data_IF_011026617698
#
_entry.id   IF_011026617698
#
_cell.length_a   1.000
_cell.length_b   1.000
_cell.length_c   1.000
_cell.angle_alpha   90.00
_cell.angle_beta   90.00
_cell.angle_gamma   90.00
#
_symmetry.space_group_name_H-M   'P 1'
#
loop_
_entity.id
_entity.type
_entity.pdbx_description
1 polymer ?
#
# COMPACT_ATOMS: atom_id res chain seq x y z
N UNK A 1 13.41 7.14 -46.93
CA UNK A 1 13.70 7.73 -45.84
C UNK A 1 12.11 8.47 -45.61
N UNK A 2 11.44 7.71 -44.71
CA UNK A 2 10.30 8.02 -44.17
C UNK A 2 9.83 8.96 -42.96
N UNK A 3 9.57 9.83 -43.01
CA UNK A 3 8.98 11.38 -42.58
C UNK A 3 7.90 10.40 -41.69
N UNK A 4 8.14 10.11 -40.07
CA UNK A 4 6.86 9.80 -39.34
C UNK A 4 6.64 11.53 -38.67
N UNK A 5 5.51 11.94 -39.13
CA UNK A 5 4.79 12.81 -38.73
C UNK A 5 4.53 12.72 -36.82
N UNK A 6 5.56 13.40 -36.02
CA UNK A 6 5.47 13.43 -34.66
C UNK A 6 4.02 14.10 -34.41
N UNK A 7 3.10 12.95 -33.71
CA UNK A 7 1.97 13.25 -33.31
C UNK A 7 1.82 13.38 -31.89
N UNK A 8 2.46 14.45 -31.56
CA UNK A 8 2.84 14.64 -30.09
C UNK A 8 2.42 16.15 -29.60
N UNK A 9 1.01 16.68 -30.77
CA UNK A 9 0.70 17.98 -30.63
C UNK A 9 -0.88 18.32 -30.15
N UNK A 10 -1.04 17.19 -29.38
CA UNK A 10 -2.61 17.35 -28.95
C UNK A 10 -2.14 17.13 -27.23
N UNK A 11 -1.39 17.32 -26.53
CA UNK A 11 -1.74 17.91 -24.75
C UNK A 11 -1.42 19.34 -24.95
N UNK A 12 -2.70 20.03 -25.55
CA UNK A 12 -3.05 21.34 -25.03
C UNK A 12 -3.78 20.99 -24.13
N UNK A 13 -3.05 21.61 -22.82
CA UNK A 13 -4.00 21.44 -21.51
C UNK A 13 -5.46 21.89 -22.03
N UNK A 14 -6.51 21.02 -21.84
CA UNK A 14 -7.98 21.28 -21.72
C UNK A 14 -7.65 21.84 -20.25
N UNK A 15 -8.32 22.68 -19.60
CA UNK A 15 -8.41 23.57 -18.49
C UNK A 15 -9.84 23.07 -18.44
N UNK A 16 -10.37 21.55 -17.99
CA UNK A 16 -11.41 21.19 -16.70
C UNK A 16 -11.41 21.85 -15.72
N UNK A 17 -12.19 21.92 -14.82
CA UNK A 17 -12.08 21.79 -13.18
C UNK A 17 -12.05 22.93 -12.83
N UNK A 18 -12.13 24.44 -13.05
CA UNK A 18 -12.06 25.45 -12.09
C UNK A 18 -13.75 25.77 -12.21
N UNK A 19 -14.34 25.48 -13.26
CA UNK A 19 -15.48 25.64 -13.55
C UNK A 19 -16.53 24.43 -12.64
N UNK A 20 -15.86 23.39 -12.32
CA UNK A 20 -17.20 21.85 -12.11
C UNK A 20 -16.59 22.39 -10.36
N UNK A 21 -15.31 22.55 -10.04
CA UNK A 21 -15.14 22.68 -8.10
C UNK A 21 -15.91 23.87 -8.04
N UNK A 22 -16.32 24.97 -8.44
CA UNK A 22 -16.94 26.32 -8.15
C UNK A 22 -18.18 26.12 -7.77
N UNK A 23 -18.65 24.91 -8.89
CA UNK A 23 -20.01 24.49 -9.03
C UNK A 23 -20.49 23.21 -7.69
N UNK A 24 -18.91 22.29 -7.68
CA UNK A 24 -19.43 21.58 -6.71
C UNK A 24 -19.80 22.32 -5.30
N UNK A 25 -19.31 23.58 -5.07
CA UNK A 25 -19.03 24.75 -4.28
C UNK A 25 -20.26 25.15 -3.71
N UNK A 26 -20.96 25.60 -4.89
CA UNK A 26 -22.36 26.00 -5.10
C UNK A 26 -23.14 25.22 -4.76
N UNK A 27 -23.31 23.58 -5.16
CA UNK A 27 -24.17 22.79 -4.24
C UNK A 27 -23.98 22.51 -2.88
N UNK A 28 -22.84 22.56 -3.02
CA UNK A 28 -22.86 22.16 -1.00
C UNK A 28 -23.45 23.63 -0.47
N UNK A 29 -22.96 25.02 -0.73
CA UNK A 29 -22.98 25.94 -0.24
C UNK A 29 -24.84 26.04 -0.13
N UNK A 30 -25.79 25.28 -0.93
CA UNK A 30 -26.94 25.22 -1.33
C UNK A 30 -27.75 23.63 -0.85
N UNK A 31 -26.24 23.15 0.37
CA UNK A 31 -27.05 21.96 1.04
C UNK A 31 -27.12 20.80 0.29
N UNK A 32 -26.85 20.68 -1.34
CA UNK A 32 -27.06 19.90 -1.74
C UNK A 32 -25.47 18.57 -2.24
N UNK A 33 -24.89 18.10 -0.88
CA UNK A 33 -23.79 17.45 -1.06
C UNK A 33 -23.65 16.12 -1.39
N UNK A 34 -25.34 15.58 -2.44
CA UNK A 34 -24.69 14.10 -3.35
C UNK A 34 -24.65 14.86 -4.32
N UNK A 35 -24.81 16.13 -5.04
CA UNK A 35 -24.53 16.79 -6.57
C UNK A 35 -22.99 17.36 -6.44
N UNK A 36 -22.51 17.90 -5.44
CA UNK A 36 -20.88 18.35 -4.93
C UNK A 36 -20.27 17.51 -4.83
N UNK A 37 -20.80 16.20 -4.22
CA UNK A 37 -19.96 14.92 -4.52
C UNK A 37 -19.43 14.09 -5.68
N UNK A 38 -20.66 14.08 -6.79
CA UNK A 38 -20.45 13.73 -8.01
C UNK A 38 -19.71 14.54 -8.35
N UNK A 39 -19.39 15.91 -8.55
CA UNK A 39 -18.73 16.46 -9.06
C UNK A 39 -17.15 16.58 -8.85
N UNK A 40 -16.82 16.83 -7.63
CA UNK A 40 -15.80 16.31 -6.89
C UNK A 40 -15.11 14.96 -7.28
N UNK A 41 -15.65 14.04 -7.12
CA UNK A 41 -15.58 12.50 -8.09
C UNK A 41 -15.71 12.38 -9.37
N UNK A 42 -15.79 13.38 -10.23
CA UNK A 42 -16.03 13.43 -11.22
C UNK A 42 -14.33 14.31 -11.96
N UNK A 43 -13.78 14.96 -10.67
CA UNK A 43 -12.63 15.93 -11.08
C UNK A 43 -11.62 15.45 -10.72
N UNK A 44 -11.97 14.36 -9.57
CA UNK A 44 -10.91 13.69 -9.15
C UNK A 44 -10.44 12.30 -10.08
N UNK A 45 -12.15 12.27 -10.95
CA UNK A 45 -11.16 10.91 -11.96
C UNK A 45 -10.34 11.25 -13.03
N UNK A 46 -10.67 12.92 -13.31
CA UNK A 46 -9.98 13.42 -14.50
C UNK A 46 -8.57 14.04 -14.07
N UNK A 47 -8.66 14.29 -12.84
CA UNK A 47 -7.20 14.70 -12.16
C UNK A 47 -7.48 14.48 -10.52
N UNK A 48 -6.51 13.21 -10.32
CA UNK A 48 -6.56 12.14 -9.18
C UNK A 48 -5.51 13.43 -7.74
N UNK A 49 -4.41 14.20 -8.81
CA UNK A 49 -3.41 15.26 -8.16
C UNK A 49 -4.13 16.89 -7.92
N UNK A 50 -5.26 16.74 -8.32
CA UNK A 50 -6.22 18.00 -7.94
C UNK A 50 -6.38 18.02 -6.15
N UNK A 51 -5.32 19.46 -6.08
CA UNK A 51 -5.52 19.50 -4.64
C UNK A 51 -6.55 20.38 -3.92
N UNK A 52 -7.24 20.98 -4.97
CA UNK A 52 -8.61 21.56 -4.75
C UNK A 52 -9.80 20.78 -4.69
N UNK A 53 -9.66 19.77 -5.14
CA UNK A 53 -10.39 18.86 -5.47
C UNK A 53 -10.80 17.85 -3.73
N UNK A 54 -9.63 17.48 -3.74
CA UNK A 54 -9.19 17.22 -2.73
C UNK A 54 -9.94 17.77 -1.23
N UNK A 55 -9.49 18.92 -1.35
CA UNK A 55 -10.20 19.86 0.00
C UNK A 55 -11.50 19.58 0.26
N UNK A 56 -12.15 19.95 -1.32
CA UNK A 56 -13.76 19.89 -1.11
C UNK A 56 -14.16 18.31 -0.77
N UNK A 57 -13.57 16.80 -1.20
CA UNK A 57 -14.39 15.65 -0.43
C UNK A 57 -14.04 15.65 0.98
N UNK A 58 -12.37 16.39 1.39
CA UNK A 58 -12.66 16.44 3.25
C UNK A 58 -13.67 17.32 3.73
N UNK A 59 -14.57 18.34 2.66
CA UNK A 59 -15.58 18.96 3.23
C UNK A 59 -16.67 18.12 3.84
N UNK A 60 -17.18 17.55 2.10
CA UNK A 60 -17.89 16.52 1.88
C UNK A 60 -17.95 15.30 2.82
N UNK A 61 -17.31 14.83 3.41
CA UNK A 61 -16.63 13.59 4.23
C UNK A 61 -17.85 13.57 5.79
N UNK A 62 -18.27 12.78 5.41
CA UNK A 62 -19.64 12.57 6.68
C UNK A 62 -19.42 11.42 7.29
N UNK A 63 -18.28 10.60 7.60
CA UNK A 63 -17.71 9.62 8.02
C UNK A 63 -16.23 9.43 8.45
N UNK A 64 -15.65 9.66 9.75
CA UNK A 64 -14.60 9.19 9.74
C UNK A 64 -13.77 8.36 9.10
N UNK A 65 -13.76 7.31 8.10
CA UNK A 65 -13.24 6.63 7.12
C UNK A 65 -12.87 7.52 5.70
N UNK A 66 -14.36 8.30 5.61
CA UNK A 66 -14.38 8.95 3.84
C UNK A 66 -13.27 10.06 4.37
N UNK A 67 -13.34 10.70 5.64
CA UNK A 67 -12.25 11.75 5.95
C UNK A 67 -10.77 11.67 5.91
N UNK A 68 -10.51 10.51 6.72
CA UNK A 68 -9.16 9.64 6.66
C UNK A 68 -8.60 9.47 5.01
N UNK A 69 -9.71 8.55 4.26
CA UNK A 69 -8.95 8.50 2.76
C UNK A 69 -8.75 10.26 2.24
N UNK A 70 -9.96 10.80 2.28
CA UNK A 70 -9.56 12.23 1.68
C UNK A 70 -8.52 13.27 2.15
N UNK A 71 -8.07 13.11 3.51
CA UNK A 71 -6.20 13.71 3.63
C UNK A 71 -5.46 12.54 3.59
N UNK A 72 -5.35 11.02 3.22
CA UNK A 72 -4.26 10.52 2.14
C UNK A 72 -4.80 10.91 1.09
N UNK A 73 -5.93 11.61 0.73
CA UNK A 73 -5.62 11.62 -1.33
C UNK A 73 -4.93 13.21 -1.31
N UNK A 74 -5.48 13.90 -0.31
CA UNK A 74 -4.69 15.24 -0.08
C UNK A 74 -3.29 15.36 -0.04
N UNK A 75 -2.77 15.08 0.63
CA UNK A 75 -1.11 14.41 1.08
C UNK A 75 -0.43 13.74 -0.03
N UNK A 76 -1.31 12.87 -0.66
CA UNK A 76 -0.62 12.61 -2.19
C UNK A 76 -0.56 13.71 -3.33
N UNK A 77 -1.47 14.54 -2.95
CA UNK A 77 -1.20 15.23 -4.09
C UNK A 77 -0.66 16.47 -4.01
N UNK A 78 -0.57 16.94 -2.60
CA UNK A 78 0.47 18.09 -1.97
C UNK A 78 2.04 17.37 -2.44
N UNK A 79 1.85 16.48 -2.46
CA UNK A 79 3.59 15.27 -2.24
C UNK A 79 3.78 15.66 -4.07
N UNK A 80 2.79 15.48 -4.76
CA UNK A 80 3.33 15.51 -6.19
C UNK A 80 3.05 16.85 -6.71
N UNK A 81 2.64 18.16 -6.22
CA UNK A 81 2.49 19.23 -6.85
C UNK A 81 3.57 20.23 -6.07
N UNK A 82 4.16 19.59 -5.12
CA UNK A 82 5.71 19.99 -4.58
C UNK A 82 6.59 19.61 -5.09
N UNK A 83 6.66 18.64 -5.97
CA UNK A 83 7.88 18.12 -6.59
C UNK A 83 8.45 18.58 -7.92
N UNK A 84 9.58 18.79 -8.22
CA UNK A 84 9.95 19.23 -9.61
C UNK A 84 9.27 18.14 -10.79
N UNK A 85 8.32 18.53 -12.00
CA UNK A 85 8.21 18.52 -12.61
C UNK A 85 9.00 17.86 -13.54
N UNK A 86 9.32 16.24 -12.90
CA UNK A 86 10.41 15.50 -13.48
C UNK A 86 8.68 14.75 -14.74
N UNK A 87 9.57 13.99 -15.99
CA UNK A 87 8.76 13.69 -16.81
C UNK A 87 7.84 12.53 -16.45
N UNK A 88 6.52 12.83 -16.55
CA UNK A 88 5.75 11.72 -15.59
C UNK A 88 5.34 10.79 -16.60
N UNK A 89 6.12 9.65 -15.83
CA UNK A 89 5.96 8.19 -16.20
C UNK A 89 4.75 7.72 -15.65
N UNK A 90 3.53 8.14 -16.67
CA UNK A 90 2.53 7.31 -16.79
C UNK A 90 2.47 5.90 -16.12
N UNK A 91 2.67 5.55 -14.66
CA UNK A 91 2.78 4.49 -14.10
C UNK A 91 1.60 4.79 -12.98
N UNK A 92 0.61 5.48 -13.04
CA UNK A 92 -0.23 5.06 -11.94
C UNK A 92 -1.90 4.26 -12.33
N UNK A 93 -1.79 3.31 -12.28
CA UNK A 93 -3.02 2.19 -12.44
C UNK A 93 -4.60 3.12 -11.92
N UNK A 94 -5.34 3.39 -12.92
CA UNK A 94 -6.31 3.82 -13.24
C UNK A 94 -7.67 3.58 -11.59
N UNK A 95 -7.14 2.18 -10.93
CA UNK A 95 -7.85 1.33 -10.42
C UNK A 95 -8.37 2.46 -8.59
N UNK A 96 -7.03 3.48 -8.34
CA UNK A 96 -7.34 4.31 -7.05
C UNK A 96 -8.44 5.09 -7.35
N UNK A 97 -8.88 5.87 -8.30
CA UNK A 97 -9.18 7.12 -8.67
C UNK A 97 -10.90 6.05 -8.76
N UNK A 98 -10.92 4.70 -8.96
CA UNK A 98 -12.66 4.11 -9.07
C UNK A 98 -12.91 3.54 -7.61
N UNK A 99 -12.42 3.29 -6.61
CA UNK A 99 -12.61 3.02 -5.34
C UNK A 99 -12.80 4.00 -4.23
N UNK A 100 -12.93 5.28 -4.92
CA UNK A 100 -13.37 6.63 -4.02
C UNK A 100 -14.93 6.72 -4.67
N UNK A 101 -16.02 5.69 -4.18
CA UNK A 101 -17.41 5.73 -4.99
C UNK A 101 -18.49 6.67 -3.59
N UNK A 102 -17.94 7.78 -4.12
CA UNK A 102 -19.33 8.57 -3.53
C UNK A 102 -20.48 8.63 -3.70
N UNK A 103 -20.56 7.45 -4.76
CA UNK A 103 -22.46 7.16 -5.18
C UNK A 103 -23.14 6.80 -4.05
N UNK A 104 -22.59 6.17 -3.39
CA UNK A 104 -23.29 5.15 -2.04
C UNK A 104 -23.55 6.43 -0.88
N UNK A 105 -23.93 7.70 -1.23
CA UNK A 105 -24.40 8.37 0.22
C UNK A 105 -25.90 8.91 -0.65
N UNK A 106 -26.28 8.59 -1.47
CA UNK A 106 -27.70 8.78 -1.81
C UNK A 106 -29.09 7.81 -1.55
N UNK A 107 -28.59 6.88 -1.46
CA UNK A 107 -29.76 5.58 -1.57
C UNK A 107 -30.35 5.35 0.29
N UNK A 108 -31.31 6.06 0.55
CA UNK A 108 -31.59 5.69 2.03
C UNK A 108 -32.50 4.11 1.10
N UNK A 109 -32.10 3.31 1.88
CA UNK A 109 -33.04 1.44 2.03
C UNK A 109 -32.92 0.86 0.42
N UNK A 110 -31.79 0.72 0.15
CA UNK A 110 -31.91 -0.75 -0.61
C UNK A 110 -30.32 -1.43 0.05
N UNK A 111 -29.68 -0.86 0.60
CA UNK A 111 -28.57 -1.52 1.39
C UNK A 111 -28.68 -2.78 2.25
N UNK A 112 -29.52 -3.80 2.37
CA UNK A 112 -29.54 -4.60 3.08
C UNK A 112 -29.98 -5.99 2.09
N UNK A 113 -29.31 -5.91 0.64
CA UNK A 113 -29.23 -6.91 -0.81
C UNK A 113 -28.16 -7.17 -1.39
N UNK A 114 -27.18 -6.21 -1.02
CA UNK A 114 -26.40 -5.95 -1.96
C UNK A 114 -25.18 -5.70 -0.90
N UNK A 115 -24.98 -6.20 0.37
CA UNK A 115 -23.94 -6.41 1.05
C UNK A 115 -23.09 -7.56 1.24
N UNK A 116 -23.22 -8.38 -0.36
CA UNK A 116 -22.45 -9.54 -0.62
C UNK A 116 -21.32 -8.69 -1.39
N UNK A 117 -20.11 -8.73 -0.07
CA UNK A 117 -19.05 -8.94 -0.39
C UNK A 117 -18.45 -8.03 -1.70
N UNK A 118 -18.12 -6.50 -1.59
CA UNK A 118 -16.71 -5.98 -1.56
C UNK A 118 -15.80 -6.45 -0.30
N UNK A 119 -15.63 -7.73 -1.16
CA UNK A 119 -14.54 -8.38 -0.43
C UNK A 119 -12.93 -7.59 -1.19
N UNK A 120 -12.53 -6.55 -0.05
CA UNK A 120 -11.05 -5.93 -0.99
C UNK A 120 -10.62 -7.90 -1.21
N UNK A 121 -10.12 -7.90 -2.35
CA UNK A 121 -9.32 -9.18 -2.44
C UNK A 121 -8.34 -9.72 -1.27
N UNK A 122 -8.31 -10.30 -0.37
CA UNK A 122 -7.67 -10.90 0.74
C UNK A 122 -6.59 -11.72 -0.04
N UNK A 123 -5.18 -10.79 0.42
CA UNK A 123 -3.93 -11.87 0.22
C UNK A 123 -3.74 -12.82 1.08
N UNK A 124 -3.86 -14.18 0.89
CA UNK A 124 -3.17 -15.07 2.08
C UNK A 124 -1.82 -14.92 1.50
N UNK A 125 -0.95 -15.00 2.93
CA UNK A 125 0.69 -15.15 3.25
C UNK A 125 0.81 -16.79 3.21
N UNK A 126 0.05 -17.64 3.42
CA UNK A 126 -0.21 -18.81 3.44
C UNK A 126 1.23 -19.82 3.01
N UNK A 127 1.00 -19.57 1.54
CA UNK A 127 2.05 -19.88 0.65
C UNK A 127 3.59 -19.80 0.80
N UNK A 128 3.72 -18.81 1.06
CA UNK A 128 4.90 -17.90 0.99
C UNK A 128 5.66 -18.54 2.15
N UNK A 129 4.70 -17.90 3.31
CA UNK A 129 5.67 -19.08 4.81
C UNK A 129 5.80 -20.23 4.43
N UNK A 130 5.31 -21.35 3.39
CA UNK A 130 5.46 -22.66 3.42
C UNK A 130 6.77 -22.70 2.42
N UNK A 131 6.88 -21.58 1.57
CA UNK A 131 7.80 -21.94 0.46
C UNK A 131 8.88 -21.31 1.59
N UNK A 132 9.27 -20.44 1.98
CA UNK A 132 10.18 -19.63 3.11
C UNK A 132 10.59 -21.09 3.83
N UNK A 133 9.58 -21.69 4.95
CA UNK A 133 10.09 -22.77 5.47
C UNK A 133 10.63 -24.02 4.75
N UNK A 134 10.45 -24.06 3.53
CA UNK A 134 10.98 -25.07 3.20
C UNK A 134 12.74 -24.90 2.54
N UNK A 135 12.53 -23.23 1.57
CA UNK A 135 14.07 -22.53 1.65
C UNK A 135 14.68 -23.13 3.27
N UNK A 136 14.31 -22.63 4.31
CA UNK A 136 15.45 -22.94 5.48
C UNK A 136 15.31 -23.99 5.66
N UNK A 137 15.13 -25.27 5.67
CA UNK A 137 15.20 -26.84 5.88
C UNK A 137 15.91 -27.84 4.55
N UNK A 138 16.41 -27.03 3.41
CA UNK A 138 16.79 -27.55 2.34
C UNK A 138 18.29 -26.96 2.03
N UNK A 139 18.36 -26.42 3.86
CA UNK A 139 20.31 -25.80 3.77
C UNK A 139 20.52 -24.53 3.40
N UNK A 140 19.35 -23.75 2.50
CA UNK A 140 19.98 -22.66 2.59
C UNK A 140 19.60 -21.20 3.13
N UNK A 141 19.70 -21.26 4.21
CA UNK A 141 19.15 -20.81 5.79
C UNK A 141 19.14 -19.46 5.45
N UNK A 142 19.91 -18.63 4.89
CA UNK A 142 20.69 -17.44 4.44
C UNK A 142 19.43 -16.86 3.46
N UNK A 143 19.08 -17.80 2.34
CA UNK A 143 18.03 -17.39 1.33
C UNK A 143 16.80 -17.80 1.89
N UNK A 144 16.44 -18.39 2.83
CA UNK A 144 15.24 -18.59 3.69
C UNK A 144 15.01 -17.19 4.47
N UNK A 145 15.99 -16.70 4.85
CA UNK A 145 15.97 -15.65 5.35
C UNK A 145 15.64 -14.50 4.60
N UNK A 146 16.43 -14.10 3.83
CA UNK A 146 15.96 -13.32 2.81
C UNK A 146 14.94 -13.38 1.97
N UNK A 147 14.47 -14.57 1.90
CA UNK A 147 13.20 -14.92 1.52
C UNK A 147 11.73 -13.92 2.22
N UNK A 148 11.99 -14.64 3.56
CA UNK A 148 11.31 -14.41 4.67
C UNK A 148 11.12 -12.87 5.02
N UNK A 149 12.03 -12.20 4.71
CA UNK A 149 12.25 -10.80 4.92
C UNK A 149 11.87 -9.79 3.58
N UNK A 150 11.83 -10.24 2.60
CA UNK A 150 11.16 -10.07 1.48
C UNK A 150 9.25 -10.01 1.72
N UNK A 151 8.92 -11.31 1.91
CA UNK A 151 7.62 -11.50 2.16
C UNK A 151 6.90 -10.81 3.41
N UNK A 152 7.63 -10.34 4.65
CA UNK A 152 7.25 -9.29 5.49
C UNK A 152 7.06 -8.28 5.08
N UNK A 153 8.43 -7.69 4.24
CA UNK A 153 7.84 -6.16 3.42
C UNK A 153 7.18 -5.75 2.25
N UNK A 154 6.68 -7.17 1.81
CA UNK A 154 5.93 -6.99 0.97
C UNK A 154 4.35 -7.13 1.55
N UNK A 155 4.17 -7.88 2.58
CA UNK A 155 3.27 -7.99 3.29
C UNK A 155 2.76 -6.79 4.30
N UNK A 156 3.86 -5.72 4.40
CA UNK A 156 3.59 -4.69 5.23
C UNK A 156 3.29 -3.80 3.99
N UNK A 157 4.01 -3.62 3.08
CA UNK A 157 3.30 -2.53 1.54
C UNK A 157 1.90 -2.90 1.49
N UNK A 158 1.62 -4.35 1.52
CA UNK A 158 -0.15 -4.51 1.25
C UNK A 158 -0.99 -3.82 1.96
N UNK A 159 -0.47 -4.07 3.63
CA UNK A 159 -1.15 -3.27 4.35
C UNK A 159 -1.22 -1.79 4.38
N UNK A 160 -0.22 -1.16 4.13
CA UNK A 160 -0.38 0.45 4.04
C UNK A 160 -1.07 0.63 2.79
N UNK A 161 -1.10 -0.73 1.52
CA UNK A 161 -1.80 0.09 0.76
C UNK A 161 -3.76 -0.07 1.23
N UNK A 162 -3.85 -1.12 2.08
CA UNK A 162 -5.48 -1.13 2.77
C UNK A 162 -6.08 -2.59 2.87
N UNK A 163 -4.80 -3.45 2.33
CA UNK A 163 -5.45 -4.87 1.58
C UNK A 163 -5.66 -5.67 2.96
N UNK A 164 -6.33 -6.38 3.12
CA UNK A 164 -6.59 -7.37 4.35
C UNK A 164 -5.62 -8.08 4.25
N UNK A 165 -4.27 -8.55 4.73
CA UNK A 165 -3.58 -9.23 4.93
C UNK A 165 -3.69 -10.54 5.99
N UNK A 166 -4.22 -11.28 5.41
CA UNK A 166 -4.54 -12.65 6.32
C UNK A 166 -3.05 -13.45 6.47
N UNK A 167 -3.16 -14.11 7.45
CA UNK A 167 -1.77 -15.23 8.01
C UNK A 167 -0.31 -14.07 8.16
N UNK A 168 -0.43 -13.17 7.63
CA UNK A 168 0.65 -12.02 8.31
C UNK A 168 1.95 -12.76 9.64
N UNK A 169 1.22 -13.18 10.48
CA UNK A 169 1.77 -13.30 11.76
C UNK A 169 2.32 -15.11 11.61
N UNK A 170 2.06 -15.48 11.04
CA UNK A 170 2.98 -16.71 10.31
C UNK A 170 3.81 -16.54 9.88
N UNK A 171 4.63 -15.99 9.13
CA UNK A 171 5.80 -15.19 8.35
C UNK A 171 6.78 -14.62 9.64
N UNK A 172 5.74 -13.94 10.89
CA UNK A 172 6.86 -13.59 12.05
C UNK A 172 6.89 -15.02 13.03
N UNK A 173 5.90 -15.64 12.73
CA UNK A 173 6.14 -16.59 13.72
C UNK A 173 7.53 -17.55 13.49
N UNK A 174 7.31 -17.71 12.41
CA UNK A 174 8.49 -18.52 11.65
C UNK A 174 9.76 -17.70 11.33
N UNK A 175 10.04 -16.35 11.17
CA UNK A 175 11.22 -15.85 11.34
C UNK A 175 11.68 -15.79 12.86
N UNK A 176 10.69 -15.52 14.19
CA UNK A 176 10.89 -15.59 15.10
C UNK A 176 11.76 -16.86 15.58
N UNK A 177 10.81 -17.63 15.42
CA UNK A 177 11.74 -19.53 15.83
C UNK A 177 12.51 -19.41 14.74
N UNK A 178 13.15 -19.71 13.69
CA UNK A 178 14.54 -19.49 13.13
C UNK A 178 15.75 -19.03 13.80
N UNK A 179 15.25 -17.51 13.77
CA UNK A 179 15.97 -16.31 14.81
C UNK A 179 16.78 -17.39 16.19
N UNK A 180 15.57 -18.34 16.86
CA UNK A 180 15.84 -18.82 18.33
C UNK A 180 16.52 -19.67 18.06
N UNK A 181 16.26 -20.54 16.89
CA UNK A 181 17.26 -21.58 16.38
C UNK A 181 18.55 -21.30 16.09
N UNK A 182 18.95 -20.37 15.50
CA UNK A 182 20.29 -19.65 15.05
C UNK A 182 21.02 -19.53 16.01
N UNK A 183 20.39 -18.33 16.99
CA UNK A 183 21.28 -17.69 18.25
C UNK A 183 21.27 -19.56 19.24
N UNK A 184 20.53 -20.36 19.33
CA UNK A 184 20.72 -21.77 19.98
C UNK A 184 22.02 -22.54 19.36
N UNK A 185 21.75 -22.57 18.06
CA UNK A 185 22.90 -23.30 17.22
C UNK A 185 24.19 -22.89 17.35
N UNK A 186 23.77 -21.07 17.30
CA UNK A 186 25.81 -20.24 17.57
C UNK A 186 26.08 -21.03 18.84
N UNK A 187 25.33 -20.48 19.78
CA UNK A 187 25.75 -20.95 21.77
C UNK A 187 26.42 -22.55 21.73
N UNK A 188 25.56 -23.67 20.99
CA UNK A 188 26.07 -25.12 20.95
C UNK A 188 27.39 -24.73 20.19
N UNK A 189 27.47 -24.24 19.24
CA UNK A 189 28.93 -24.15 18.09
C UNK A 189 30.20 -23.63 19.37
N UNK A 190 29.72 -22.43 19.57
CA UNK A 190 30.35 -21.92 20.49
C UNK A 190 31.33 -22.54 21.44
N UNK A 191 30.07 -23.52 22.56
CA UNK A 191 30.73 -24.41 23.51
C UNK A 191 31.58 -25.56 22.81
N UNK A 192 31.01 -26.06 22.18
CA UNK A 192 31.90 -27.32 21.27
C UNK A 192 33.20 -26.59 21.06
N UNK A 193 33.41 -25.10 20.42
CA UNK A 193 34.67 -25.13 20.12
C UNK A 193 35.64 -24.70 21.25
N UNK A 194 35.44 -23.94 22.01
CA UNK A 194 35.39 -23.29 23.32
C UNK A 194 35.86 -24.21 24.67
N UNK A 195 34.83 -25.68 25.04
CA UNK A 195 35.07 -26.03 25.59
C UNK A 195 36.56 -27.01 25.83
N UNK A 196 36.94 -27.76 24.29
CA UNK A 196 38.18 -28.07 24.43
C UNK A 196 39.80 -27.76 24.90
N UNK A 197 39.14 -26.08 24.29
CA UNK A 197 40.69 -25.50 25.15
C UNK A 197 40.69 -24.71 26.33
N UNK A 198 39.09 -25.01 27.14
CA UNK A 198 39.41 -24.52 28.25
C UNK A 198 40.00 -25.89 29.12
N UNK A 199 39.76 -27.22 28.77
CA UNK A 199 40.04 -28.16 29.31
C UNK A 199 41.79 -28.75 29.24
N UNK A 200 42.42 -27.93 28.26
CA UNK A 200 43.38 -28.42 27.57
C UNK A 200 44.45 -27.25 29.02
N UNK A 201 44.68 -27.51 30.37
CA UNK A 201 45.34 -26.89 31.24
C UNK A 201 46.70 -27.02 30.72
N UNK A 202 47.55 -26.19 31.85
CA UNK A 202 48.85 -25.74 31.58
C UNK A 202 49.38 -27.10 31.85
N UNK A 203 50.43 -27.68 30.81
CA UNK A 203 51.16 -28.52 31.08
C UNK A 203 52.10 -28.35 32.02
N UNK A 204 52.34 -29.18 32.76
CA UNK A 204 53.77 -28.72 34.10
C UNK A 204 54.72 -29.10 33.26
N UNK A 205 55.95 -27.89 33.70
CA UNK A 205 56.90 -27.84 32.80
C UNK A 205 57.99 -28.81 33.77
N UNK A 206 58.29 -30.01 33.49
CA UNK A 206 59.31 -30.56 33.90
C UNK A 206 60.61 -30.09 33.87
#
# INVERSE_FOLDING_TARGET
MGQYPLAFERIKANPPLMSDLKRAQDFLNAGDGARARELVSAALRDNPFDEAAWELALQLSSTDDQREKARAGLLRARKNSSGPVGPLTPVLSPRLAQDVDFGAIGQPERSNAIAGQISTPSKSFLAEAIVTWLLYYIGLGVVGLGANIYFLIAANRYREAGYEVQNGGCLIALLAAHMVLFVLGCLVALIVLVAPMLMSGPTPAG
#
